data_IF_327295566161
#
_entry.id   IF_327295566161
#
_cell.length_a   1.000
_cell.length_b   1.000
_cell.length_c   1.000
_cell.angle_alpha   90.00
_cell.angle_beta   90.00
_cell.angle_gamma   90.00
#
_symmetry.space_group_name_H-M   'P 1'
#
loop_
_entity.id
_entity.type
_entity.pdbx_description
1 polymer ?
#
# COMPACT_ATOMS: atom_id res chain seq x y z
N UNK A 1 27.14 57.17 0.62
CA UNK A 1 26.32 56.67 0.71
C UNK A 1 26.73 55.38 -0.59
N UNK A 2 27.40 55.90 -1.74
CA UNK A 2 27.19 54.61 -2.56
C UNK A 2 27.67 53.32 -1.88
N UNK A 3 29.01 53.20 -1.04
CA UNK A 3 29.01 52.01 -0.45
C UNK A 3 28.54 51.50 0.71
N UNK A 4 27.43 52.57 1.08
CA UNK A 4 26.57 51.33 1.57
C UNK A 4 25.45 50.91 0.94
N UNK A 5 24.99 51.83 0.23
CA UNK A 5 23.96 50.95 -0.93
C UNK A 5 24.43 49.70 -1.60
N UNK A 6 25.74 49.54 -1.88
CA UNK A 6 25.66 48.32 -2.48
C UNK A 6 26.18 47.36 -1.68
N UNK A 7 26.74 47.50 -0.29
CA UNK A 7 26.37 46.45 0.95
C UNK A 7 24.95 45.55 1.34
N UNK A 8 24.04 46.86 1.37
CA UNK A 8 22.72 46.61 1.51
C UNK A 8 21.83 45.68 0.16
N UNK A 9 22.11 46.02 -1.00
CA UNK A 9 22.03 45.25 -2.50
C UNK A 9 22.85 43.99 -2.05
N UNK A 10 24.14 43.59 -1.91
CA UNK A 10 24.59 42.08 -1.82
C UNK A 10 24.10 41.80 -0.25
N UNK A 11 23.70 41.91 0.23
CA UNK A 11 23.30 41.71 1.59
C UNK A 11 22.00 41.01 1.55
N UNK A 12 20.64 42.19 0.43
CA UNK A 12 19.79 41.44 0.47
C UNK A 12 19.60 40.33 -0.89
N UNK A 13 20.23 40.38 -2.05
CA UNK A 13 20.63 39.60 -3.03
C UNK A 13 21.28 37.92 -2.17
N UNK A 14 22.21 38.35 -1.20
CA UNK A 14 22.13 37.07 -0.55
C UNK A 14 21.69 36.06 0.60
N UNK A 15 20.66 37.15 1.22
CA UNK A 15 19.45 36.56 1.77
C UNK A 15 18.10 36.22 0.82
N UNK A 16 18.11 36.85 -0.42
CA UNK A 16 17.43 35.87 -1.21
C UNK A 16 17.86 34.65 -2.01
N UNK A 17 18.62 34.26 -2.14
CA UNK A 17 19.47 33.40 -2.51
C UNK A 17 19.40 32.11 -1.51
N UNK A 18 19.56 32.61 -0.02
CA UNK A 18 19.28 31.50 1.06
C UNK A 18 18.24 31.39 1.35
N UNK A 19 16.97 32.00 1.10
CA UNK A 19 15.87 32.10 1.12
C UNK A 19 15.25 30.72 0.28
N UNK A 20 15.72 30.74 -0.76
CA UNK A 20 15.44 30.00 -2.03
C UNK A 20 16.25 28.66 -2.34
N UNK A 21 17.07 28.44 -1.82
CA UNK A 21 17.80 27.03 -1.55
C UNK A 21 16.77 25.96 -0.98
N UNK A 22 16.66 24.87 -1.60
CA UNK A 22 15.88 23.31 -1.30
C UNK A 22 16.77 22.68 -0.27
N UNK A 23 16.69 22.21 0.91
CA UNK A 23 17.22 21.18 1.49
C UNK A 23 16.03 19.86 1.48
N UNK A 24 17.52 19.04 1.12
CA UNK A 24 16.71 17.53 0.80
C UNK A 24 17.23 16.47 1.94
N UNK A 25 16.00 16.05 2.19
CA UNK A 25 16.15 14.94 3.09
C UNK A 25 15.52 13.44 2.55
N UNK A 26 16.81 12.66 2.92
CA UNK A 26 16.72 11.07 2.29
C UNK A 26 16.31 10.20 3.60
N UNK A 27 15.42 9.78 3.53
CA UNK A 27 14.64 8.75 4.67
C UNK A 27 15.49 7.53 4.92
N UNK A 28 16.41 7.18 3.86
CA UNK A 28 17.09 5.99 3.97
C UNK A 28 18.80 6.59 4.75
N UNK A 29 19.09 8.03 5.13
CA UNK A 29 20.00 8.48 5.67
C UNK A 29 20.15 8.20 7.13
N UNK A 30 19.24 8.35 8.09
CA UNK A 30 19.01 8.34 9.63
C UNK A 30 19.42 7.17 9.82
N UNK A 31 20.12 6.96 10.92
CA UNK A 31 20.43 6.33 11.90
C UNK A 31 19.87 5.59 13.03
N UNK A 32 19.22 4.61 12.95
CA UNK A 32 18.48 3.58 14.46
C UNK A 32 16.43 3.50 14.02
N UNK A 33 16.58 4.62 13.20
CA UNK A 33 14.72 4.71 12.74
C UNK A 33 14.46 4.06 12.18
N UNK A 34 13.49 3.74 11.59
CA UNK A 34 12.74 3.34 10.14
C UNK A 34 11.55 4.36 9.93
N UNK A 35 11.66 4.75 8.53
CA UNK A 35 10.68 5.84 8.19
C UNK A 35 9.62 5.47 7.36
N UNK A 36 9.66 4.42 6.53
CA UNK A 36 9.09 3.34 5.61
C UNK A 36 7.98 2.91 6.74
N UNK A 37 6.89 3.60 6.21
CA UNK A 37 6.01 2.82 7.02
C UNK A 37 5.16 1.45 6.31
N UNK A 38 4.04 0.89 6.72
CA UNK A 38 3.73 -0.48 6.21
C UNK A 38 4.68 -1.39 5.72
N UNK A 39 5.99 -1.31 5.76
CA UNK A 39 7.13 -2.31 5.64
C UNK A 39 6.89 -3.57 6.31
N UNK A 40 6.47 -4.63 6.64
CA UNK A 40 7.12 -5.79 7.47
C UNK A 40 8.21 -5.87 7.82
N UNK A 41 9.54 -5.53 7.23
CA UNK A 41 10.67 -6.18 7.56
C UNK A 41 11.56 -4.75 7.38
N UNK A 42 12.13 -4.21 8.66
CA UNK A 42 13.54 -3.25 8.25
C UNK A 42 14.92 -3.90 8.66
N UNK A 43 14.82 -4.91 7.92
CA UNK A 43 16.65 -5.80 8.27
C UNK A 43 17.25 -4.82 6.93
N UNK A 44 18.52 -4.66 7.28
CA UNK A 44 19.46 -5.15 6.03
C UNK A 44 19.75 -3.36 5.37
N UNK A 45 19.64 -2.33 6.17
CA UNK A 45 19.94 -1.00 6.47
C UNK A 45 19.34 -0.01 5.11
N UNK A 46 17.87 -0.79 5.03
CA UNK A 46 16.55 -0.32 4.78
C UNK A 46 16.65 0.07 3.08
N UNK A 47 15.59 -0.46 2.82
CA UNK A 47 15.32 -0.52 1.00
C UNK A 47 14.08 0.21 0.92
N UNK A 48 13.54 -0.06 -0.24
CA UNK A 48 12.21 0.38 -0.75
C UNK A 48 11.15 -0.99 -0.88
N UNK A 49 11.61 -2.62 -0.33
CA UNK A 49 10.43 -3.21 -0.79
C UNK A 49 9.78 -4.07 0.49
N UNK A 50 8.88 -5.11 -0.06
CA UNK A 50 7.63 -5.23 0.57
C UNK A 50 8.40 -6.65 1.17
N UNK A 51 9.70 -7.47 1.18
CA UNK A 51 10.11 -8.34 1.76
C UNK A 51 11.66 -8.28 2.15
N UNK A 52 11.64 -8.82 3.29
CA UNK A 52 13.22 -8.84 3.24
C UNK A 52 14.35 -9.58 2.36
N UNK A 53 15.75 -9.34 2.34
CA UNK A 53 16.40 -9.90 1.25
C UNK A 53 16.56 -11.19 1.13
N UNK A 54 16.38 -11.84 2.54
CA UNK A 54 16.74 -13.67 2.97
C UNK A 54 15.42 -14.10 2.70
N UNK A 55 14.28 -13.48 2.10
CA UNK A 55 13.16 -13.73 1.15
C UNK A 55 13.51 -14.56 -0.27
N UNK A 56 14.67 -13.66 -0.77
CA UNK A 56 15.20 -14.01 -2.04
C UNK A 56 16.25 -15.22 -2.53
N UNK A 57 15.25 -16.48 -2.74
CA UNK A 57 15.80 -17.94 -3.25
C UNK A 57 14.94 -18.08 -2.24
N UNK A 58 13.61 -18.27 -1.22
CA UNK A 58 12.99 -18.92 -0.67
C UNK A 58 11.77 -18.47 -1.45
N UNK A 59 11.13 -17.59 -1.68
CA UNK A 59 10.17 -17.39 -2.55
C UNK A 59 10.42 -17.66 -4.20
N UNK A 60 9.54 -17.88 -5.13
CA UNK A 60 10.08 -17.97 -6.42
C UNK A 60 10.18 -16.12 -6.59
N UNK A 61 11.11 -16.56 -7.69
CA UNK A 61 11.52 -15.83 -8.78
C UNK A 61 10.73 -14.25 -8.60
N UNK A 62 9.58 -14.76 -9.77
CA UNK A 62 8.68 -13.94 -9.76
C UNK A 62 7.84 -13.03 -8.11
N UNK A 63 7.32 -13.88 -7.60
CA UNK A 63 6.85 -13.06 -5.95
C UNK A 63 8.54 -12.31 -5.96
N UNK A 64 9.23 -12.65 -5.53
CA UNK A 64 10.33 -11.79 -5.29
C UNK A 64 10.90 -10.32 -6.38
N UNK A 65 10.50 -10.67 -6.98
CA UNK A 65 10.58 -9.35 -8.11
C UNK A 65 9.31 -8.17 -8.00
N UNK A 66 8.47 -8.86 -7.86
CA UNK A 66 6.87 -8.09 -7.47
C UNK A 66 7.52 -7.54 -6.04
N UNK A 67 7.94 -8.41 -4.90
CA UNK A 67 8.21 -7.68 -3.55
C UNK A 67 9.31 -6.35 -3.34
N UNK A 68 9.89 -6.74 -4.34
CA UNK A 68 10.82 -5.70 -5.08
C UNK A 68 9.95 -4.13 -5.20
N UNK A 69 9.00 -4.34 -5.41
CA UNK A 69 7.93 -2.84 -5.59
C UNK A 69 7.15 -2.60 -4.68
N UNK A 70 7.22 -1.47 -4.71
CA UNK A 70 6.67 -0.25 -3.26
C UNK A 70 5.11 -0.32 -3.07
N UNK A 71 4.33 -1.06 -3.69
CA UNK A 71 3.08 -0.86 -3.60
C UNK A 71 2.81 -0.78 -1.79
N UNK A 72 2.30 -0.11 -1.18
CA UNK A 72 1.55 0.20 -0.12
C UNK A 72 2.34 0.88 0.72
N UNK A 73 4.10 0.84 0.93
CA UNK A 73 4.79 1.40 1.67
C UNK A 73 4.19 3.28 1.19
N UNK A 74 4.61 3.51 2.71
CA UNK A 74 4.54 4.98 2.52
C UNK A 74 6.09 5.59 3.57
N UNK A 75 5.54 6.95 3.22
CA UNK A 75 7.05 7.74 4.40
C UNK A 75 6.06 9.09 5.15
N UNK A 76 6.24 9.23 6.04
CA UNK A 76 5.61 9.98 6.85
C UNK A 76 6.51 11.47 7.18
N UNK A 77 5.98 12.03 7.16
CA UNK A 77 7.25 13.43 7.72
C UNK A 77 6.28 14.65 8.44
N UNK A 78 6.27 15.51 9.09
CA UNK A 78 5.68 16.45 9.14
C UNK A 78 6.70 17.92 8.48
N UNK A 79 6.12 18.83 8.44
CA UNK A 79 6.87 20.23 7.89
C UNK A 79 5.83 21.84 7.91
N UNK A 80 6.04 22.28 8.02
CA UNK A 80 5.51 24.08 8.24
C UNK A 80 5.46 24.37 6.86
N UNK A 81 6.79 24.09 5.39
CA UNK A 81 6.47 24.64 4.32
C UNK A 81 4.90 24.54 3.32
N UNK A 82 5.24 25.80 3.11
CA UNK A 82 4.58 25.48 1.43
C UNK A 82 4.48 25.05 0.24
N UNK A 83 6.01 24.79 0.13
CA UNK A 83 6.05 23.85 -0.63
C UNK A 83 6.91 22.74 -0.46
N UNK A 84 6.58 21.38 -1.22
CA UNK A 84 7.17 20.42 -1.39
C UNK A 84 7.56 19.87 -2.36
N UNK A 85 9.07 19.71 -2.60
CA UNK A 85 9.61 18.62 -3.85
C UNK A 85 10.05 17.34 -3.35
N UNK A 86 9.52 16.17 -4.18
CA UNK A 86 9.93 15.12 -4.51
C UNK A 86 10.67 14.40 -5.58
N UNK A 87 11.83 14.03 -5.39
CA UNK A 87 12.68 13.30 -6.23
C UNK A 87 12.85 11.81 -5.98
N UNK A 88 13.02 11.59 -6.88
CA UNK A 88 13.46 9.63 -7.02
C UNK A 88 13.49 9.11 -8.46
N UNK A 89 14.36 7.82 -8.06
CA UNK A 89 14.37 7.09 -9.41
C UNK A 89 13.89 5.78 -9.23
N UNK A 90 13.23 4.63 -10.22
CA UNK A 90 12.65 3.78 -10.65
C UNK A 90 13.34 3.10 -11.02
N UNK A 91 13.21 1.48 -10.96
CA UNK A 91 14.36 0.50 -12.02
C UNK A 91 13.64 0.17 -12.50
N UNK A 92 12.23 -0.03 -13.17
CA UNK A 92 11.66 -0.64 -14.03
C UNK A 92 10.88 0.51 -15.01
N UNK A 93 9.90 -0.05 -16.29
CA UNK A 93 9.33 0.85 -17.19
C UNK A 93 8.17 1.82 -16.56
N UNK A 94 8.25 3.23 -16.60
CA UNK A 94 7.09 3.89 -15.89
C UNK A 94 5.68 3.61 -15.72
N UNK A 95 5.46 2.99 -17.09
CA UNK A 95 3.75 2.43 -17.66
C UNK A 95 3.60 1.71 -17.94
N UNK A 96 2.55 1.12 -18.05
CA UNK A 96 1.98 -0.42 -19.13
C UNK A 96 0.65 -0.07 -19.76
N UNK A 97 0.15 -0.63 -20.57
CA UNK A 97 -0.63 -0.59 -21.55
C UNK A 97 -1.97 0.13 -20.75
N UNK A 98 -2.11 -0.68 -19.62
CA UNK A 98 -3.42 -1.05 -18.68
C UNK A 98 -3.33 0.08 -17.79
N UNK A 99 -2.05 0.69 -17.42
CA UNK A 99 -1.99 1.65 -16.17
C UNK A 99 -0.80 2.90 -16.60
N UNK A 100 -1.72 4.03 -16.30
CA UNK A 100 -0.61 5.19 -16.53
C UNK A 100 0.64 5.28 -15.27
N UNK A 101 1.62 5.89 -15.86
CA UNK A 101 2.53 6.29 -15.25
C UNK A 101 2.22 6.90 -13.89
N UNK A 102 1.39 7.25 -14.19
CA UNK A 102 1.33 7.86 -12.04
C UNK A 102 0.49 6.97 -11.36
N UNK A 103 -0.35 6.18 -11.86
CA UNK A 103 -0.39 4.46 -11.74
C UNK A 103 0.43 3.61 -10.84
N UNK A 104 1.77 3.76 -11.96
CA UNK A 104 2.98 2.19 -11.89
C UNK A 104 3.90 2.90 -11.19
N UNK A 105 4.53 4.37 -11.55
CA UNK A 105 5.70 4.75 -10.82
C UNK A 105 5.54 6.16 -10.28
N UNK A 106 4.22 6.63 -10.28
CA UNK A 106 3.71 7.72 -9.22
C UNK A 106 4.15 7.56 -7.87
N UNK A 107 3.76 8.96 -7.25
CA UNK A 107 3.31 9.28 -5.49
C UNK A 107 2.37 10.02 -5.79
N UNK A 108 1.73 9.32 -4.53
CA UNK A 108 0.84 10.55 -4.01
C UNK A 108 1.19 11.23 -2.45
N UNK A 109 0.82 12.35 -2.16
CA UNK A 109 0.75 13.12 -0.76
C UNK A 109 -0.36 13.18 -0.56
N UNK A 110 -0.64 12.90 0.92
CA UNK A 110 -2.30 13.41 1.70
C UNK A 110 -1.38 13.93 3.15
N UNK A 111 -2.51 14.86 3.55
CA UNK A 111 -2.39 15.73 4.93
C UNK A 111 -2.49 14.98 5.83
N UNK A 112 -2.29 14.29 6.62
CA UNK A 112 -2.13 12.94 7.49
C UNK A 112 -3.55 13.58 8.52
N UNK A 113 -4.11 14.68 9.17
CA UNK A 113 -5.04 15.21 9.90
C UNK A 113 -6.37 15.11 9.16
N UNK A 114 -6.87 15.04 8.07
CA UNK A 114 -7.86 15.01 7.46
C UNK A 114 -8.27 13.88 6.04
N UNK A 115 -6.71 13.17 5.91
CA UNK A 115 -6.42 13.25 4.39
C UNK A 115 -6.86 13.42 3.36
N UNK A 116 -6.89 14.97 3.35
CA UNK A 116 -6.64 15.83 2.26
C UNK A 116 -5.97 15.49 1.12
N UNK A 117 -6.17 14.94 -0.01
CA UNK A 117 -5.19 14.91 -1.50
C UNK A 117 -4.50 16.00 -1.53
N UNK A 118 -3.21 16.44 -1.59
CA UNK A 118 -2.43 17.25 -2.12
C UNK A 118 -1.49 16.81 -3.63
N UNK A 119 -2.78 17.60 -4.40
CA UNK A 119 -2.13 17.88 -6.01
C UNK A 119 -0.68 18.02 -6.43
N UNK A 120 0.02 17.28 -6.69
CA UNK A 120 2.15 17.63 -7.47
C UNK A 120 2.08 17.89 -8.60
N UNK A 121 2.39 18.87 -9.19
CA UNK A 121 2.58 18.80 -10.81
C UNK A 121 3.91 18.13 -10.71
N UNK A 122 4.02 17.06 -11.70
CA UNK A 122 5.12 16.02 -12.17
C UNK A 122 5.62 16.30 -13.12
N UNK A 123 6.95 15.44 -13.38
CA UNK A 123 7.34 15.24 -14.80
C UNK A 123 8.05 13.92 -14.63
N UNK A 124 8.32 12.89 -15.75
CA UNK A 124 8.69 11.76 -15.92
C UNK A 124 9.88 12.07 -16.18
N UNK A 125 11.00 10.72 -16.23
CA UNK A 125 12.45 10.75 -16.86
C UNK A 125 13.21 10.21 -15.89
N UNK A 126 14.84 10.44 -15.97
CA UNK A 126 15.61 9.47 -15.51
C UNK A 126 15.63 9.38 -14.27
N UNK A 127 15.03 10.83 -13.31
CA UNK A 127 14.43 10.88 -12.45
C UNK A 127 13.05 11.66 -12.83
N UNK A 128 11.82 10.99 -11.67
CA UNK A 128 10.80 11.55 -11.29
C UNK A 128 10.70 12.18 -10.49
N UNK A 129 10.32 13.53 -10.87
CA UNK A 129 10.03 14.80 -10.20
C UNK A 129 8.72 15.04 -9.44
N UNK A 130 8.17 15.34 -8.31
CA UNK A 130 6.91 15.72 -7.76
C UNK A 130 7.14 17.40 -7.30
N UNK A 131 6.02 18.18 -7.19
CA UNK A 131 6.16 19.86 -6.57
C UNK A 131 4.88 20.10 -6.05
N UNK A 132 4.30 20.09 -4.86
CA UNK A 132 3.73 20.40 -4.17
C UNK A 132 3.10 21.78 -3.56
N UNK A 133 2.62 22.20 -3.82
CA UNK A 133 1.75 23.66 -3.46
C UNK A 133 1.01 23.37 -2.01
N UNK A 134 1.27 23.40 -1.04
CA UNK A 134 0.83 23.54 0.29
C UNK A 134 0.04 24.46 1.15
N UNK A 135 -0.20 25.86 0.50
CA UNK A 135 -0.75 26.90 0.74
C UNK A 135 -2.10 27.04 1.60
N UNK A 136 -3.03 26.07 1.56
CA UNK A 136 -3.96 25.80 2.49
C UNK A 136 -4.25 24.76 2.94
N UNK A 137 -4.95 24.96 4.50
CA UNK A 137 -5.16 24.06 5.30
C UNK A 137 -4.45 24.09 6.39
N UNK A 138 -3.21 24.49 6.47
CA UNK A 138 -2.17 25.05 7.24
C UNK A 138 -2.23 25.96 7.62
N UNK A 139 -2.38 26.81 8.83
CA UNK A 139 -1.72 27.97 9.63
C UNK A 139 -0.54 28.76 9.23
N UNK A 140 0.01 29.55 9.02
CA UNK A 140 1.40 30.00 8.79
C UNK A 140 1.70 30.18 9.88
N UNK A 141 3.28 29.02 9.39
CA UNK A 141 4.44 28.66 10.28
C UNK A 141 3.80 27.47 11.44
N UNK A 142 2.29 26.71 11.26
CA UNK A 142 2.22 25.66 11.95
C UNK A 142 2.56 24.60 10.97
N UNK A 143 3.27 23.83 11.97
CA UNK A 143 3.70 21.94 11.08
C UNK A 143 2.36 21.69 11.01
N UNK A 144 2.02 20.61 9.61
CA UNK A 144 1.27 19.61 9.33
C UNK A 144 2.22 18.49 9.19
N UNK A 145 1.49 17.27 9.36
CA UNK A 145 2.26 15.87 8.74
C UNK A 145 1.03 15.49 7.71
N UNK A 146 2.24 14.94 7.00
CA UNK A 146 1.95 14.09 6.02
C UNK A 146 2.27 13.12 5.55
N UNK A 147 1.38 12.46 4.08
CA UNK A 147 2.05 10.48 3.89
C UNK A 147 2.01 10.98 2.75
N UNK A 148 3.17 10.14 2.29
CA UNK A 148 3.57 10.17 0.81
C UNK A 148 3.34 8.86 0.70
N UNK A 149 2.48 8.14 -0.04
CA UNK A 149 2.73 6.95 -0.91
C UNK A 149 3.13 6.84 -2.04
N UNK A 150 3.98 5.44 -1.87
CA UNK A 150 4.86 5.10 -2.82
C UNK A 150 4.66 4.24 -4.19
N UNK A 151 5.34 3.86 -5.33
CA UNK A 151 4.83 3.20 -6.46
C UNK A 151 4.00 2.15 -6.26
N UNK A 152 3.32 1.64 -7.30
CA UNK A 152 2.26 0.22 -7.14
C UNK A 152 3.18 -0.79 -7.77
N UNK A 153 3.45 -0.28 -9.00
CA UNK A 153 4.58 -1.38 -9.76
C UNK A 153 5.49 -0.93 -9.79
N UNK A 154 6.59 -0.44 -9.33
CA UNK A 154 7.78 -0.06 -9.85
C UNK A 154 8.39 0.03 -8.29
N UNK A 155 9.73 -0.12 -8.40
CA UNK A 155 10.87 -0.90 -7.46
C UNK A 155 11.54 0.90 -7.31
N UNK A 156 11.31 1.91 -6.18
CA UNK A 156 12.14 2.73 -5.36
C UNK A 156 13.44 2.46 -5.35
N UNK A 157 14.27 2.90 -6.02
CA UNK A 157 16.10 3.03 -5.74
C UNK A 157 16.50 4.32 -5.27
N UNK A 158 16.30 4.98 -5.00
CA UNK A 158 16.32 6.52 -4.58
C UNK A 158 14.98 7.53 -4.31
N UNK A 159 15.37 8.17 -3.16
CA UNK A 159 14.33 8.94 -3.08
C UNK A 159 14.56 10.20 -2.13
N UNK A 160 14.32 11.19 -2.41
CA UNK A 160 14.56 12.24 -1.42
C UNK A 160 13.29 13.31 -1.59
N UNK A 161 12.77 14.07 -0.34
CA UNK A 161 12.17 14.86 0.24
C UNK A 161 12.60 16.40 0.61
N UNK A 162 12.43 17.74 -0.70
CA UNK A 162 12.96 19.20 -0.60
C UNK A 162 12.12 19.63 -0.12
N UNK A 163 12.73 20.62 1.07
CA UNK A 163 11.85 21.59 1.27
C UNK A 163 12.39 23.19 1.35
N UNK A 164 11.85 24.36 0.98
CA UNK A 164 12.66 25.47 1.78
C UNK A 164 13.33 25.83 2.74
N UNK A 165 15.01 25.99 2.29
CA UNK A 165 15.91 26.11 3.61
C UNK A 165 15.38 26.84 4.83
N UNK A 166 14.41 27.77 5.12
CA UNK A 166 14.23 28.93 5.93
C UNK A 166 12.71 27.49 6.93
N UNK A 167 12.00 26.15 6.44
CA UNK A 167 10.95 25.43 6.58
C UNK A 167 11.70 24.50 8.04
N UNK A 168 10.80 24.37 8.79
CA UNK A 168 11.13 23.39 9.25
C UNK A 168 10.64 21.91 8.70
N UNK A 169 11.55 20.67 8.91
CA UNK A 169 11.32 19.54 8.37
C UNK A 169 11.68 18.40 9.22
N UNK A 170 11.11 16.98 9.84
CA UNK A 170 10.85 15.94 9.76
C UNK A 170 10.38 14.41 9.86
N UNK A 171 11.20 13.67 9.58
CA UNK A 171 10.40 12.36 9.25
C UNK A 171 9.23 11.50 10.37
N UNK A 172 8.56 11.20 10.34
CA UNK A 172 8.07 10.56 11.49
C UNK A 172 8.29 8.84 11.68
N UNK A 173 8.80 8.65 12.94
CA UNK A 173 9.26 7.25 12.91
C UNK A 173 7.94 6.12 12.70
N UNK A 174 7.99 5.18 11.94
CA UNK A 174 7.12 3.99 11.91
C UNK A 174 6.73 3.29 12.78
N UNK A 175 5.45 2.96 13.64
CA UNK A 175 5.01 2.67 14.78
C UNK A 175 5.18 1.10 14.57
N UNK A 176 5.68 0.52 15.44
CA UNK A 176 5.44 -0.72 15.71
C UNK A 176 4.46 -0.95 16.56
N UNK A 177 3.13 -1.86 15.52
CA UNK A 177 2.28 -2.60 16.40
C UNK A 177 1.93 -3.64 15.48
N UNK A 178 1.80 -4.43 16.13
CA UNK A 178 0.76 -5.85 15.41
C UNK A 178 -0.07 -5.33 13.66
N UNK A 179 0.34 -5.59 12.58
CA UNK A 179 -0.17 -5.14 11.37
C UNK A 179 -1.00 -5.87 11.02
N UNK A 180 -2.45 -4.88 10.42
CA UNK A 180 -3.35 -5.73 9.25
C UNK A 180 -2.21 -6.28 8.07
N UNK A 181 -2.11 -7.40 8.09
CA UNK A 181 -1.30 -7.75 6.41
C UNK A 181 -2.58 -8.50 5.50
N UNK A 182 -2.33 -7.58 4.35
CA UNK A 182 -3.16 -8.18 2.95
C UNK A 182 -2.03 -9.23 1.93
N UNK A 183 -2.33 -10.15 1.86
CA UNK A 183 -1.80 -11.35 0.58
C UNK A 183 -2.87 -11.15 -0.06
N UNK A 184 -2.54 -11.18 -1.38
CA UNK A 184 -3.64 -11.09 -2.10
C UNK A 184 -2.83 -11.24 -3.85
N UNK A 185 -3.63 -10.29 -5.04
CA UNK A 185 -3.05 -10.30 -6.19
C UNK A 185 -3.05 -9.30 -6.81
N UNK A 186 -2.70 -8.85 -8.22
CA UNK A 186 -2.70 -7.59 -8.83
C UNK A 186 -3.60 -6.21 -8.25
N UNK A 187 -5.21 -6.60 -7.89
CA UNK A 187 -6.10 -6.09 -7.41
C UNK A 187 -5.73 -5.78 -6.10
N UNK A 188 -5.12 -6.88 -5.23
CA UNK A 188 -4.13 -6.23 -4.22
C UNK A 188 -2.79 -5.34 -4.35
N UNK A 189 -2.02 -5.94 -4.95
CA UNK A 189 -0.99 -4.76 -5.22
C UNK A 189 -1.74 -3.59 -6.14
N UNK A 190 -2.61 -3.34 -6.20
CA UNK A 190 -3.34 -1.80 -7.01
C UNK A 190 -3.41 -1.77 -8.45
N UNK A 191 -3.24 -3.02 -9.25
CA UNK A 191 -3.46 -2.86 -10.65
C UNK A 191 -4.88 -2.05 -11.06
N UNK A 192 -4.21 -1.07 -12.34
CA UNK A 192 -5.58 -0.15 -13.12
C UNK A 192 -5.92 1.09 -11.79
N UNK A 193 -5.16 1.10 -10.51
CA UNK A 193 -5.61 2.53 -9.69
C UNK A 193 -4.61 3.24 -10.60
N UNK A 194 -5.41 5.06 -10.62
CA UNK A 194 -4.88 5.65 -11.34
C UNK A 194 -3.52 6.56 -10.68
N UNK A 195 -3.26 6.47 -9.77
CA UNK A 195 -2.28 7.07 -8.90
C UNK A 195 -2.11 5.88 -7.18
N UNK A 196 -1.59 5.68 -6.69
CA UNK A 196 -1.30 5.30 -5.46
C UNK A 196 -2.45 5.10 -4.17
N UNK A 197 -2.56 6.78 -4.05
CA UNK A 197 -3.60 6.62 -3.00
C UNK A 197 -5.29 6.07 -3.44
N UNK A 198 -5.19 5.81 -4.66
CA UNK A 198 -6.24 4.93 -4.94
C UNK A 198 -6.59 3.55 -5.62
N UNK A 199 -5.64 3.13 -4.94
CA UNK A 199 -5.47 1.74 -5.02
C UNK A 199 -6.05 1.81 -3.36
N UNK A 200 -6.87 0.58 -3.43
CA UNK A 200 -7.92 -0.18 -2.41
C UNK A 200 -7.55 -0.22 -1.14
N UNK A 201 -6.18 -0.99 -0.79
CA UNK A 201 -5.38 -1.35 -0.21
C UNK A 201 -4.85 0.07 1.03
N UNK A 202 -4.40 1.21 0.03
CA UNK A 202 -4.36 2.53 0.49
C UNK A 202 -5.37 2.94 0.74
N UNK A 203 -6.53 3.24 0.52
CA UNK A 203 -7.85 3.68 0.48
C UNK A 203 -7.92 3.02 2.51
N UNK A 204 -8.15 1.91 2.28
CA UNK A 204 -7.83 0.80 3.51
C UNK A 204 -7.66 1.29 4.79
N UNK A 205 -5.95 1.63 4.88
CA UNK A 205 -5.49 1.76 5.03
C UNK A 205 -5.38 3.22 5.93
N UNK A 206 -5.61 4.55 5.38
CA UNK A 206 -6.25 5.44 5.48
C UNK A 206 -7.43 5.38 6.16
N UNK A 207 -8.54 4.63 6.19
CA UNK A 207 -9.74 4.88 6.81
C UNK A 207 -10.14 3.86 7.99
N UNK A 208 -8.86 2.84 8.18
CA UNK A 208 -9.02 2.05 9.64
C UNK A 208 -7.87 3.10 10.49
N UNK A 209 -6.76 3.58 9.79
CA UNK A 209 -5.45 4.34 10.54
C UNK A 209 -4.91 3.14 11.73
N UNK A 210 -4.50 2.00 11.23
CA UNK A 210 -3.81 1.14 11.78
C UNK A 210 -2.67 0.81 10.29
N UNK A 211 -1.03 0.19 11.00
CA UNK A 211 -0.44 -0.57 10.05
C UNK A 211 -0.59 -1.54 9.25
N UNK A 212 -1.00 -1.04 7.64
CA UNK A 212 -1.33 -2.03 6.52
C UNK A 212 -0.17 -2.41 5.82
N UNK A 213 0.00 -3.94 5.78
CA UNK A 213 1.45 -4.26 5.13
C UNK A 213 0.80 -4.86 3.76
N UNK A 214 0.93 -4.33 2.57
CA UNK A 214 0.41 -4.82 1.31
C UNK A 214 1.10 -6.10 0.69
N UNK A 215 1.19 -7.02 0.95
CA UNK A 215 1.71 -8.18 -0.17
C UNK A 215 0.80 -9.01 -1.44
N UNK A 216 0.18 -8.09 -2.10
CA UNK A 216 -0.30 -7.87 -3.40
C UNK A 216 0.67 -8.25 -4.49
N UNK A 217 0.68 -9.52 -5.32
CA UNK A 217 1.99 -10.07 -6.54
C UNK A 217 1.00 -10.20 -7.36
N UNK A 218 1.48 -9.40 -8.29
CA UNK A 218 0.59 -9.36 -9.39
C UNK A 218 0.64 -10.85 -9.89
N UNK A 219 -0.63 -11.49 -10.36
CA UNK A 219 -0.52 -13.20 -10.97
C UNK A 219 -0.35 -13.86 -10.07
N UNK A 220 0.43 -13.65 -8.84
CA UNK A 220 0.78 -14.92 -7.76
C UNK A 220 0.86 -15.00 -6.61
N UNK A 221 -0.86 -14.27 -6.18
CA UNK A 221 -1.57 -13.96 -5.06
C UNK A 221 -1.26 -15.78 -4.99
N UNK A 222 -1.18 -17.23 -4.36
CA UNK A 222 -1.40 -18.51 -4.77
C UNK A 222 -1.33 -19.13 -3.47
N UNK A 223 -1.68 -18.77 -2.40
CA UNK A 223 -1.23 -19.34 -0.82
C UNK A 223 -0.45 -20.14 -1.15
N UNK A 224 0.67 -19.49 -1.27
CA UNK A 224 2.23 -20.51 -1.21
C UNK A 224 2.70 -20.64 -0.07
N UNK A 225 2.99 -21.50 0.78
CA UNK A 225 3.40 -21.79 2.13
C UNK A 225 4.65 -20.86 3.14
N UNK A 226 5.61 -20.30 2.02
CA UNK A 226 6.82 -20.01 2.15
C UNK A 226 6.57 -17.95 2.22
N UNK A 227 5.39 -17.31 1.66
CA UNK A 227 5.31 -16.43 1.80
C UNK A 227 4.11 -16.40 3.53
N UNK A 228 3.05 -17.62 3.54
CA UNK A 228 2.28 -17.76 4.99
C UNK A 228 3.01 -17.68 5.84
N UNK A 229 4.55 -18.19 5.58
CA UNK A 229 5.20 -18.20 6.65
C UNK A 229 5.87 -16.97 7.32
N UNK A 230 6.31 -16.41 5.88
CA UNK A 230 6.84 -14.54 6.14
C UNK A 230 5.75 -13.62 6.80
N UNK A 231 4.40 -13.92 6.36
CA UNK A 231 3.34 -13.64 7.04
C UNK A 231 3.10 -13.91 8.69
N UNK A 232 3.36 -14.86 9.06
CA UNK A 232 3.31 -15.31 10.27
C UNK A 232 4.42 -14.62 11.28
N UNK A 233 5.42 -14.45 10.28
CA UNK A 233 6.57 -13.62 11.34
C UNK A 233 6.25 -11.97 11.84
N UNK A 234 5.00 -11.52 10.73
CA UNK A 234 4.90 -9.94 11.35
C UNK A 234 3.82 -10.13 12.55
N UNK A 235 3.74 -11.40 12.83
CA UNK A 235 2.30 -11.99 13.94
C UNK A 235 1.46 -10.68 13.95
N UNK A 236 0.72 -10.94 12.62
CA UNK A 236 -0.37 -9.84 12.54
C UNK A 236 -1.89 -9.85 13.50
N UNK A 237 -2.36 -8.84 14.00
CA UNK A 237 -3.70 -8.49 14.46
C UNK A 237 -4.73 -9.20 13.44
N UNK A 238 -4.55 -8.66 12.27
CA UNK A 238 -5.41 -9.15 11.17
C UNK A 238 -4.73 -9.42 9.74
N UNK A 239 -5.41 -10.96 9.13
CA UNK A 239 -4.51 -11.14 7.79
C UNK A 239 -6.05 -11.06 6.80
N UNK A 240 -5.45 -10.90 5.84
CA UNK A 240 -6.87 -10.41 4.43
C UNK A 240 -6.11 -11.49 3.12
N UNK A 241 -6.95 -12.56 2.89
CA UNK A 241 -6.15 -13.23 1.86
C UNK A 241 -7.20 -13.30 0.79
N UNK A 242 -6.59 -12.53 0.24
CA UNK A 242 -7.41 -11.81 -1.49
C UNK A 242 -7.21 -12.66 -2.40
N UNK A 243 -6.70 -13.86 -2.55
CA UNK A 243 -5.81 -14.45 -3.40
C UNK A 243 -6.65 -15.65 -5.00
N UNK A 244 -7.86 -15.62 -4.72
CA UNK A 244 -8.55 -16.14 -5.84
C UNK A 244 -8.67 -15.20 -6.75
N UNK A 245 -8.30 -14.27 -7.27
CA UNK A 245 -8.75 -14.06 -8.90
C UNK A 245 -6.99 -14.66 -8.84
N UNK A 246 -6.44 -15.79 -8.72
CA UNK A 246 -5.11 -15.82 -9.07
C UNK A 246 -4.88 -17.65 -8.91
N UNK A 247 -5.95 -18.21 -8.56
CA UNK A 247 -6.04 -19.54 -8.46
C UNK A 247 -7.11 -20.29 -9.55
N UNK A 248 -7.27 -19.51 -10.80
CA UNK A 248 -8.18 -19.68 -11.60
C UNK A 248 -8.01 -21.13 -12.67
N UNK A 249 -6.27 -21.42 -12.71
CA UNK A 249 -5.46 -22.64 -12.91
C UNK A 249 -5.15 -23.96 -12.18
N UNK A 250 -6.10 -23.43 -10.54
CA UNK A 250 -5.79 -24.66 -9.69
C UNK A 250 -6.76 -25.16 -9.49
N UNK A 251 -6.59 -26.15 -9.30
CA UNK A 251 -8.28 -27.31 -9.30
C UNK A 251 -8.06 -27.19 -7.76
N UNK A 252 -9.86 -27.56 -7.28
CA UNK A 252 -10.35 -26.80 -6.64
C UNK A 252 -10.09 -27.85 -5.42
N UNK A 253 -9.82 -28.99 -5.62
CA UNK A 253 -9.33 -29.79 -4.16
C UNK A 253 -8.14 -28.77 -3.59
N UNK A 254 -7.40 -28.49 -4.42
CA UNK A 254 -5.91 -27.70 -4.27
C UNK A 254 -5.88 -26.32 -3.78
N UNK A 255 -7.31 -25.89 -4.15
CA UNK A 255 -7.13 -24.48 -3.95
C UNK A 255 -7.87 -24.87 -1.97
N UNK A 256 -8.83 -26.19 -2.11
CA UNK A 256 -9.50 -25.83 -0.58
C UNK A 256 -8.26 -26.36 0.27
N UNK A 257 -7.14 -27.09 -0.22
CA UNK A 257 -6.20 -27.51 0.69
C UNK A 257 -5.24 -26.08 1.12
N UNK A 258 -4.87 -25.59 0.28
CA UNK A 258 -3.59 -24.44 0.56
C UNK A 258 -4.33 -23.17 1.52
N UNK A 259 -5.99 -22.68 1.11
CA UNK A 259 -6.75 -22.25 2.05
C UNK A 259 -7.06 -22.73 3.30
N UNK A 260 -6.83 -24.33 3.63
CA UNK A 260 -7.06 -24.70 4.77
C UNK A 260 -5.82 -24.65 5.75
N UNK A 261 -4.94 -25.30 4.70
CA UNK A 261 -3.26 -24.85 5.19
C UNK A 261 -2.70 -23.70 5.93
N UNK A 262 -2.90 -22.67 4.98
CA UNK A 262 -2.57 -21.24 5.03
C UNK A 262 -3.41 -20.59 6.14
N UNK A 263 -4.88 -20.87 6.37
CA UNK A 263 -5.77 -20.60 7.70
C UNK A 263 -5.27 -21.29 9.02
N UNK A 264 -4.48 -22.80 9.01
CA UNK A 264 -4.45 -23.41 10.15
C UNK A 264 -2.99 -22.83 10.75
N UNK A 265 -2.22 -22.60 9.64
CA UNK A 265 -0.93 -21.88 10.36
C UNK A 265 -1.23 -20.16 10.70
N UNK A 266 -1.95 -19.62 10.13
CA UNK A 266 -1.84 -18.15 10.65
C UNK A 266 -3.05 -18.49 11.88
N UNK A 267 -3.79 -19.30 12.14
CA UNK A 267 -4.57 -19.25 13.29
C UNK A 267 -3.60 -19.69 14.52
N UNK A 268 -2.58 -20.22 14.54
CA UNK A 268 -1.62 -20.00 15.76
C UNK A 268 -1.10 -18.75 16.10
N UNK A 269 -1.41 -18.15 15.18
CA UNK A 269 -0.99 -16.70 16.27
C UNK A 269 -1.94 -16.35 16.86
N UNK A 270 -1.63 -15.78 18.24
CA UNK A 270 -2.52 -15.77 19.29
C UNK A 270 -3.27 -14.48 19.35
N UNK A 271 -4.82 -14.49 19.10
CA UNK A 271 -5.94 -13.61 19.06
C UNK A 271 -6.13 -12.95 17.43
N UNK A 272 -5.38 -13.80 16.34
CA UNK A 272 -5.46 -13.06 15.30
C UNK A 272 -6.61 -13.36 14.60
N UNK A 273 -6.95 -12.39 13.62
CA UNK A 273 -8.36 -12.41 12.63
C UNK A 273 -7.62 -12.56 11.32
N UNK A 274 -8.63 -13.75 11.06
CA UNK A 274 -8.55 -14.08 9.36
C UNK A 274 -9.84 -13.31 8.68
N UNK A 275 -9.56 -13.03 7.50
CA UNK A 275 -10.32 -12.43 6.60
C UNK A 275 -10.52 -13.38 5.24
N UNK A 276 -11.04 -14.12 5.16
CA UNK A 276 -11.33 -14.70 3.37
C UNK A 276 -12.15 -13.23 2.29
N UNK A 277 -11.31 -13.57 1.48
CA UNK A 277 -12.04 -12.36 0.68
C UNK A 277 -12.14 -12.97 -1.02
N UNK A 278 -13.37 -12.84 -1.23
CA UNK A 278 -14.07 -13.73 -3.13
C UNK A 278 -13.15 -13.12 -3.97
N UNK A 279 -13.33 -13.83 -5.26
CA UNK A 279 -12.87 -13.42 -6.26
C UNK A 279 -14.26 -11.97 -6.37
N UNK A 280 -14.04 -11.14 -6.74
CA UNK A 280 -15.06 -10.31 -7.01
C UNK A 280 -15.91 -10.50 -8.50
N UNK A 281 -15.32 -10.94 -9.07
CA UNK A 281 -15.67 -11.50 -10.60
C UNK A 281 -15.11 -10.87 -11.28
N UNK A 282 -15.47 -11.51 -13.06
CA UNK A 282 -15.02 -10.71 -14.20
C UNK A 282 -16.30 -9.70 -14.84
N UNK A 283 -15.85 -8.29 -15.42
CA UNK A 283 -16.38 -7.83 -15.93
C UNK A 283 -16.95 -8.43 -16.93
N UNK A 284 -16.59 -9.13 -17.82
CA UNK A 284 -17.03 -9.98 -18.78
C UNK A 284 -17.70 -11.00 -18.80
N UNK A 285 -18.34 -11.54 -17.49
CA UNK A 285 -18.91 -12.75 -16.97
C UNK A 285 -20.32 -12.97 -17.87
N UNK A 286 -21.25 -11.77 -18.13
CA UNK A 286 -22.09 -11.69 -19.08
C UNK A 286 -21.74 -12.46 -20.32
N UNK A 287 -20.53 -12.17 -20.75
CA UNK A 287 -20.40 -12.47 -22.05
C UNK A 287 -19.46 -13.52 -22.38
N UNK A 288 -18.35 -13.81 -21.54
CA UNK A 288 -17.59 -14.98 -21.41
C UNK A 288 -17.69 -15.87 -19.87
N UNK A 289 -18.58 -16.80 -20.60
CA UNK A 289 -19.18 -18.17 -19.90
C UNK A 289 -17.99 -18.99 -18.97
N UNK A 290 -16.78 -18.98 -19.69
CA UNK A 290 -16.15 -19.64 -18.89
C UNK A 290 -14.96 -18.51 -17.77
N UNK A 291 -15.12 -17.30 -18.02
CA UNK A 291 -14.55 -16.69 -16.95
C UNK A 291 -15.61 -16.58 -15.38
N UNK A 292 -16.91 -16.45 -16.10
CA UNK A 292 -17.66 -16.52 -15.33
C UNK A 292 -17.93 -17.75 -14.33
N UNK A 293 -17.67 -18.98 -14.79
CA UNK A 293 -17.12 -20.34 -14.33
C UNK A 293 -16.12 -20.71 -13.48
N UNK A 294 -14.88 -19.99 -14.11
CA UNK A 294 -13.77 -19.99 -13.16
C UNK A 294 -13.49 -19.23 -12.02
N UNK A 295 -14.38 -17.78 -11.81
CA UNK A 295 -14.50 -17.29 -11.13
C UNK A 295 -15.35 -17.66 -9.83
N UNK A 296 -16.80 -18.10 -10.05
CA UNK A 296 -17.60 -19.20 -9.70
C UNK A 296 -17.03 -20.03 -8.42
N UNK A 297 -16.00 -21.09 -9.24
CA UNK A 297 -14.92 -21.80 -8.78
C UNK A 297 -14.58 -21.95 -8.06
N UNK A 298 -13.78 -20.76 -8.11
CA UNK A 298 -12.89 -20.12 -6.92
C UNK A 298 -13.22 -19.94 -6.04
N UNK A 299 -14.67 -19.25 -6.02
CA UNK A 299 -15.21 -18.92 -4.94
C UNK A 299 -15.99 -20.13 -4.39
N UNK A 300 -16.53 -21.12 -5.07
CA UNK A 300 -17.16 -22.67 -3.96
C UNK A 300 -16.18 -22.98 -3.48
N UNK A 301 -14.59 -23.40 -3.91
CA UNK A 301 -13.78 -23.72 -3.22
C UNK A 301 -13.57 -23.18 -1.93
N UNK A 302 -13.16 -21.76 -1.97
CA UNK A 302 -13.06 -21.12 -0.58
C UNK A 302 -13.95 -21.34 -0.11
N UNK A 303 -15.34 -21.49 -0.43
CA UNK A 303 -16.61 -21.70 0.68
C UNK A 303 -16.66 -23.18 1.18
N UNK A 304 -16.23 -23.75 0.77
CA UNK A 304 -16.23 -25.01 1.14
C UNK A 304 -14.97 -25.07 1.99
N UNK A 305 -13.63 -24.31 2.03
CA UNK A 305 -12.77 -24.44 2.88
C UNK A 305 -13.02 -23.54 4.47
N UNK A 306 -13.50 -22.94 4.22
CA UNK A 306 -14.18 -21.83 4.96
C UNK A 306 -15.11 -22.79 5.89
N UNK A 307 -16.53 -23.45 5.32
CA UNK A 307 -17.02 -24.13 5.91
C UNK A 307 -16.13 -24.99 6.76
N UNK A 308 -15.29 -25.98 6.22
CA UNK A 308 -14.50 -26.99 6.76
C UNK A 308 -13.78 -26.71 8.01
N UNK A 309 -13.21 -25.71 7.88
CA UNK A 309 -12.50 -24.43 9.26
C UNK A 309 -13.41 -24.52 10.33
N UNK A 310 -14.59 -23.93 9.62
CA UNK A 310 -15.49 -23.63 11.01
C UNK A 310 -15.71 -24.87 11.62
N UNK A 311 -16.00 -26.15 10.88
CA UNK A 311 -16.17 -27.17 11.59
C UNK A 311 -15.06 -28.08 12.45
N UNK A 312 -13.96 -27.80 11.99
CA UNK A 312 -12.69 -27.72 12.36
C UNK A 312 -12.26 -26.77 14.09
N UNK A 313 -13.37 -25.96 14.36
CA UNK A 313 -13.73 -25.01 15.48
C UNK A 313 -12.31 -24.08 15.13
N UNK A 314 -11.58 -23.49 14.24
CA UNK A 314 -11.05 -22.55 13.41
C UNK A 314 -11.59 -21.11 14.40
N UNK A 315 -11.41 -20.51 15.22
CA UNK A 315 -12.07 -19.21 15.27
C UNK A 315 -11.51 -17.65 14.95
N UNK A 316 -12.40 -16.74 14.75
CA UNK A 316 -11.85 -15.52 14.56
C UNK A 316 -11.76 -15.69 13.32
N UNK A 317 -12.15 -16.71 12.46
CA UNK A 317 -12.77 -16.55 10.92
C UNK A 317 -13.49 -16.35 10.48
N UNK A 318 -13.06 -15.04 9.22
CA UNK A 318 -14.65 -14.50 8.22
C UNK A 318 -14.37 -14.45 7.17
N UNK A 319 -15.44 -14.13 6.61
CA UNK A 319 -15.95 -14.63 5.07
C UNK A 319 -16.32 -13.35 4.40
N UNK A 320 -16.02 -12.58 3.28
CA UNK A 320 -16.30 -11.29 2.41
C UNK A 320 -17.13 -11.72 1.22
N UNK A 321 -17.81 -12.10 0.65
CA UNK A 321 -18.64 -12.92 -0.35
C UNK A 321 -18.23 -11.73 -1.52
N UNK A 322 -18.30 -12.12 -2.98
CA UNK A 322 -18.66 -11.33 -3.74
C UNK A 322 -19.53 -10.66 -4.14
N UNK A 323 -20.88 -10.86 -3.48
CA UNK A 323 -22.14 -9.82 -3.10
C UNK A 323 -22.10 -8.88 -2.42
N UNK A 324 -21.02 -9.24 -1.24
CA UNK A 324 -20.69 -7.93 -0.58
C UNK A 324 -19.76 -6.94 -0.56
N UNK A 325 -18.88 -7.35 -1.22
CA UNK A 325 -18.31 -6.12 -2.59
C UNK A 325 -18.76 -5.68 -3.22
N UNK A 326 -19.62 -6.04 -3.95
CA UNK A 326 -20.76 -5.52 -4.41
C UNK A 326 -20.06 -4.75 -5.95
N UNK A 327 -19.09 -4.90 -6.40
CA UNK A 327 -18.72 -4.16 -7.97
C UNK A 327 -19.82 -3.86 -8.70
N UNK A 328 -19.76 -2.46 -9.25
CA UNK A 328 -20.75 -2.08 -10.27
C UNK A 328 -20.16 -3.15 -11.43
N UNK A 329 -21.08 -2.83 -12.41
CA UNK A 329 -20.46 -2.98 -13.72
C UNK A 329 -19.91 -1.87 -14.58
N UNK A 330 -19.78 -1.03 -13.93
CA UNK A 330 -18.96 -0.18 -14.59
C UNK A 330 -17.71 0.51 -14.27
N UNK A 331 -17.49 -0.69 -12.96
CA UNK A 331 -15.90 -0.86 -11.96
C UNK A 331 -14.55 -0.70 -12.50
N UNK A 332 -14.53 -1.58 -13.99
CA UNK A 332 -13.94 -1.88 -14.45
C UNK A 332 -12.81 -1.37 -14.99
N UNK A 333 -11.64 -1.73 -15.87
CA UNK A 333 -10.81 -1.01 -16.32
C UNK A 333 -10.41 -2.08 -17.48
N UNK A 334 -10.37 -3.59 -17.45
CA UNK A 334 -10.27 -4.52 -18.65
C UNK A 334 -11.48 -5.63 -17.40
N UNK A 335 -11.00 -6.96 -18.22
CA UNK A 335 -12.06 -8.08 -17.44
C UNK A 335 -11.81 -8.45 -16.38
N UNK A 336 -11.29 -7.82 -15.15
CA UNK A 336 -10.59 -8.19 -13.80
C UNK A 336 -9.77 -7.18 -13.22
N UNK A 337 -9.56 -5.98 -13.81
CA UNK A 337 -8.73 -5.41 -12.85
C UNK A 337 -9.75 -4.05 -11.96
N UNK A 338 -10.28 -3.50 -11.20
CA UNK A 338 -11.00 -2.34 -10.87
C UNK A 338 -10.57 -0.80 -11.39
N UNK A 339 -11.42 -0.02 -11.94
CA UNK A 339 -10.52 0.94 -11.76
C UNK A 339 -11.07 1.89 -10.63
N UNK A 340 -10.67 3.39 -10.64
CA UNK A 340 -10.65 3.78 -9.21
C UNK A 340 -12.15 4.01 -8.81
N UNK A 341 -12.93 4.11 -9.53
CA UNK A 341 -14.88 3.57 -8.74
C UNK A 341 -14.99 2.22 -8.45
N UNK A 342 -13.88 1.17 -8.69
CA UNK A 342 -14.17 -0.40 -8.61
C UNK A 342 -13.17 -0.25 -7.15
N UNK A 343 -11.85 0.42 -7.09
CA UNK A 343 -11.30 0.33 -6.29
C UNK A 343 -11.59 0.87 -4.52
N UNK A 344 -12.38 2.06 -5.22
CA UNK A 344 -13.38 2.42 -3.95
C UNK A 344 -14.35 1.91 -3.22
N UNK A 345 -14.72 1.29 -4.37
CA UNK A 345 -15.98 0.39 -3.49
C UNK A 345 -15.13 -0.52 -2.66
N UNK A 346 -14.59 -1.56 -3.40
CA UNK A 346 -13.81 -2.50 -2.90
C UNK A 346 -13.40 -2.43 -1.37
N UNK A 347 -12.42 -0.93 -1.16
CA UNK A 347 -11.90 -0.68 0.05
C UNK A 347 -13.01 0.02 0.72
N UNK A 348 -14.30 0.22 0.16
CA UNK A 348 -15.63 0.50 1.39
C UNK A 348 -16.54 -0.77 1.82
N UNK A 349 -16.53 -1.58 0.83
CA UNK A 349 -16.73 -3.27 1.49
C UNK A 349 -15.98 -3.59 2.49
N UNK A 350 -14.40 -3.52 2.20
CA UNK A 350 -13.66 -3.75 3.25
C UNK A 350 -13.47 -3.44 4.32
N UNK A 351 -13.75 -2.36 4.31
CA UNK A 351 -13.91 -1.13 5.70
C UNK A 351 -14.48 -1.16 6.82
N UNK A 352 -15.81 -1.60 5.83
CA UNK A 352 -17.67 -2.29 6.55
C UNK A 352 -17.29 -3.72 6.74
N UNK A 353 -16.61 -4.24 6.50
CA UNK A 353 -16.59 -5.78 7.13
C UNK A 353 -15.18 -5.98 8.25
N UNK A 354 -14.26 -4.59 8.17
CA UNK A 354 -13.03 -4.72 8.89
C UNK A 354 -13.64 -3.83 10.34
N UNK A 355 -14.26 -2.98 10.11
CA UNK A 355 -15.29 -2.07 11.53
C UNK A 355 -16.25 -3.16 12.05
N UNK A 356 -17.14 -4.11 11.27
CA UNK A 356 -17.68 -5.36 12.00
C UNK A 356 -17.23 -6.22 12.72
N UNK A 357 -16.07 -6.62 12.05
CA UNK A 357 -14.72 -7.45 12.63
C UNK A 357 -14.47 -6.75 14.43
N UNK A 358 -13.70 -5.59 13.90
CA UNK A 358 -13.36 -5.04 15.04
C UNK A 358 -14.60 -5.10 16.56
N UNK A 359 -15.48 -4.50 16.10
CA UNK A 359 -16.89 -4.52 16.84
C UNK A 359 -16.96 -5.88 17.93
N UNK A 360 -17.60 -7.28 16.81
CA UNK A 360 -17.14 -8.09 17.46
C UNK A 360 -16.67 -8.90 18.13
N UNK A 361 -15.18 -8.64 17.13
CA UNK A 361 -14.25 -9.71 18.27
C UNK A 361 -13.84 -8.96 19.58
N UNK A 362 -14.42 -8.00 19.64
CA UNK A 362 -13.77 -6.85 21.46
C UNK A 362 -12.74 -6.60 20.79
N UNK A 363 -12.03 -6.65 19.48
CA UNK A 363 -10.74 -6.14 19.57
C UNK A 363 -10.45 -4.68 19.74
N UNK A 364 -9.23 -4.71 20.98
CA UNK A 364 -9.02 -3.79 21.77
C UNK A 364 -7.53 -3.52 21.06
N UNK A 365 -7.06 -2.63 20.20
CA UNK A 365 -5.71 -2.62 19.52
C UNK A 365 -5.13 -2.39 21.57
N UNK A 366 -3.97 -3.58 21.35
CA UNK A 366 -2.68 -4.08 22.38
C UNK A 366 -2.37 -2.88 22.18
N UNK A 367 -2.28 -1.86 23.38
CA UNK A 367 -1.55 -0.80 23.70
C UNK A 367 0.12 -1.27 23.57
N UNK A 368 0.86 -0.34 22.95
CA UNK A 368 2.31 -0.89 22.87
C UNK A 368 2.69 -1.14 24.21
N UNK A 369 3.00 -2.20 24.56
CA UNK A 369 3.89 -3.00 25.59
C UNK A 369 5.31 -2.71 25.50
#
# INVERSE_FOLDING_TARGET
MKQLYTLAVVLLTALTECLGQTVWYDPMQTSGETYIHNQGWNEDGGNYHRFPDRAKGLVREKVWELACQSAGLAIRFSTDAREVSVRYVVSQPQSMPHMPATGVSGIDLYRADDMAFCFGRYSFGDAIRYHYTLDKGVAVGREAEYVLYLPLYNEVTYLEIGVPNASRFAFVPAVKKDPIVLYGTSIAQGACASRPGMAWANIVGRQIDWPFINLGFSGNGKLESEIIDLICEQRPSIVLLDCMPNMGAIESDEIIRRMKEAVRRISKIPGVVILLVEHAGNSNALTSEAQGRESARCNAAQQIAYTQLQEEGVKNLFYLSREELGLAPDAWVDYVHPSDYGMAQYASAIVKKLREIIVHAQWTPMESR
#
